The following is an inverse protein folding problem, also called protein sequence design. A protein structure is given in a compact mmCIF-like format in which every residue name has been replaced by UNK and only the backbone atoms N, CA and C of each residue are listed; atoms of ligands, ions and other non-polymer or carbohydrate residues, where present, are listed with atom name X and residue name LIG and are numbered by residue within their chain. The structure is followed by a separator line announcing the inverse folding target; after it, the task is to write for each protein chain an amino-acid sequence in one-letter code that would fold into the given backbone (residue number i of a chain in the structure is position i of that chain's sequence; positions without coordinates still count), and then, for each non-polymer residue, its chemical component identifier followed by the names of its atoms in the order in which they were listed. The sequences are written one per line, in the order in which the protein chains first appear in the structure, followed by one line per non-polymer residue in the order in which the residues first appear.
data_IF_990839167913
#
_entry.id   IF_990839167913
#
_cell.length_a   1.000
_cell.length_b   1.000
_cell.length_c   1.000
_cell.angle_alpha   90.00
_cell.angle_beta   90.00
_cell.angle_gamma   90.00
#
_symmetry.space_group_name_H-M   'P 1'
#
loop_
_entity.id
_entity.type
_entity.pdbx_description
1 polymer ?
#
# COMPACT_ATOMS: atom_id res chain seq x y z
N UNK A 1 -52.01 43.15 6.71
CA UNK A 1 -51.30 42.99 6.20
C UNK A 1 -51.49 41.14 7.11
N UNK A 2 -51.86 40.76 7.94
CA UNK A 2 -52.66 39.80 8.12
C UNK A 2 -53.23 39.05 7.29
N UNK A 3 -54.41 39.61 6.89
CA UNK A 3 -55.53 39.19 5.74
C UNK A 3 -54.39 38.78 4.25
N UNK A 4 -53.70 39.07 4.32
CA UNK A 4 -52.84 38.78 3.08
C UNK A 4 -51.49 37.41 3.36
N UNK A 5 -51.36 37.19 4.62
CA UNK A 5 -50.68 35.98 5.27
C UNK A 5 -48.83 36.63 4.99
N UNK A 6 -48.93 37.59 5.27
CA UNK A 6 -47.54 38.51 5.71
C UNK A 6 -47.18 38.36 6.93
N UNK A 7 -46.34 37.68 7.50
CA UNK A 7 -45.78 37.83 8.91
C UNK A 7 -45.01 39.22 8.66
N UNK A 8 -45.14 40.35 8.19
CA UNK A 8 -44.55 41.28 8.82
C UNK A 8 -45.31 42.46 10.23
N UNK A 9 -44.21 42.64 10.82
CA UNK A 9 -44.18 43.91 11.67
C UNK A 9 -43.49 44.82 11.51
N UNK A 10 -44.40 46.15 11.21
CA UNK A 10 -43.41 47.30 11.51
C UNK A 10 -43.25 47.78 12.41
N UNK A 11 -41.65 48.18 12.60
CA UNK A 11 -41.37 48.52 14.04
C UNK A 11 -40.84 50.14 13.85
N UNK A 12 -41.57 50.71 13.84
CA UNK A 12 -41.02 52.49 13.92
C UNK A 12 -39.92 52.89 14.77
N UNK A 13 -39.12 51.95 15.61
CA UNK A 13 -38.15 52.43 15.88
C UNK A 13 -37.43 52.65 15.03
N UNK A 14 -35.86 53.67 15.41
CA UNK A 14 -34.59 53.57 14.86
C UNK A 14 -34.30 52.24 14.08
N UNK A 15 -33.12 51.88 13.06
CA UNK A 15 -32.64 50.72 12.97
C UNK A 15 -31.44 50.57 14.20
N UNK A 16 -30.93 51.69 15.08
CA UNK A 16 -29.70 51.44 15.69
C UNK A 16 -30.64 51.26 17.27
N UNK A 17 -31.94 51.27 17.66
CA UNK A 17 -32.76 50.78 18.38
C UNK A 17 -33.86 49.34 18.43
N UNK A 18 -33.69 49.10 16.73
CA UNK A 18 -33.75 47.86 16.48
C UNK A 18 -33.07 46.57 16.02
N UNK A 19 -31.49 47.43 16.54
CA UNK A 19 -30.02 46.20 16.41
C UNK A 19 -29.97 46.23 15.19
N UNK A 20 -30.64 46.58 14.28
CA UNK A 20 -30.30 46.28 12.75
C UNK A 20 -28.82 47.61 12.68
N UNK A 21 -27.54 46.52 12.36
CA UNK A 21 -26.83 47.28 11.71
C UNK A 21 -26.29 47.49 10.31
N UNK A 22 -27.39 48.47 9.61
CA UNK A 22 -27.65 49.30 8.53
C UNK A 22 -27.28 50.56 8.47
N UNK A 23 -27.07 51.43 7.74
CA UNK A 23 -27.17 52.85 7.24
C UNK A 23 -28.81 52.65 7.02
N UNK A 24 -29.51 54.01 7.62
CA UNK A 24 -30.66 54.13 7.69
C UNK A 24 -30.52 54.84 6.01
N UNK A 25 -31.77 54.97 5.14
CA UNK A 25 -31.38 55.63 3.68
C UNK A 25 -32.29 57.10 3.83
N UNK A 26 -31.62 58.45 3.40
CA UNK A 26 -32.47 59.27 4.33
C UNK A 26 -33.86 59.46 2.72
N UNK A 27 -34.75 60.17 3.57
CA UNK A 27 -36.08 60.59 2.97
C UNK A 27 -36.32 61.23 1.52
N UNK A 28 -36.72 60.45 0.33
CA UNK A 28 -36.74 61.69 -0.66
C UNK A 28 -37.63 61.61 -0.39
N UNK A 29 -38.44 63.02 -0.81
CA UNK A 29 -39.48 63.78 -0.98
C UNK A 29 -40.16 63.88 -2.48
N UNK A 30 -41.57 64.24 -2.95
CA UNK A 30 -42.09 64.19 -4.01
C UNK A 30 -41.21 64.53 -5.11
N UNK A 31 -40.32 65.65 -5.47
CA UNK A 31 -39.33 66.12 -5.92
C UNK A 31 -38.58 65.95 -6.48
N UNK A 32 -37.79 65.35 -5.04
CA UNK A 32 -36.43 64.87 -5.43
C UNK A 32 -36.58 63.36 -6.08
N UNK A 33 -37.28 62.67 -5.55
CA UNK A 33 -38.14 61.35 -6.44
C UNK A 33 -38.83 61.73 -8.07
N UNK A 34 -39.27 62.27 -8.31
CA UNK A 34 -39.58 62.85 -9.29
C UNK A 34 -38.44 63.32 -10.55
N UNK A 35 -37.52 63.61 -10.10
CA UNK A 35 -36.35 63.98 -10.11
C UNK A 35 -35.38 63.15 -10.89
N UNK A 36 -35.04 61.99 -9.88
CA UNK A 36 -34.33 61.06 -10.30
C UNK A 36 -35.15 60.40 -11.03
N UNK A 37 -36.29 59.87 -11.18
CA UNK A 37 -36.89 59.33 -11.95
C UNK A 37 -36.89 59.85 -13.62
N UNK A 38 -36.74 60.94 -13.56
CA UNK A 38 -36.15 61.33 -14.83
C UNK A 38 -34.79 61.76 -15.48
N UNK A 39 -33.79 60.98 -14.52
CA UNK A 39 -32.24 60.81 -14.60
C UNK A 39 -32.03 62.16 -14.42
N UNK A 40 -32.18 62.81 -13.32
CA UNK A 40 -31.47 63.60 -12.67
C UNK A 40 -31.64 63.77 -11.64
N UNK A 41 -29.87 63.39 -11.29
CA UNK A 41 -28.93 63.52 -10.11
C UNK A 41 -29.60 64.46 -8.82
N UNK A 42 -29.53 64.00 -7.78
CA UNK A 42 -29.59 64.63 -6.69
C UNK A 42 -29.07 64.25 -5.50
N UNK A 43 -28.40 65.02 -4.69
CA UNK A 43 -27.23 64.92 -3.81
C UNK A 43 -28.09 63.56 -2.97
N UNK A 44 -29.50 63.78 -2.75
CA UNK A 44 -30.09 63.03 -2.12
C UNK A 44 -30.49 61.39 -2.17
N UNK A 45 -30.60 61.72 -4.15
CA UNK A 45 -30.18 60.10 -4.75
C UNK A 45 -28.99 59.79 -4.55
N UNK A 46 -28.54 60.30 -5.15
CA UNK A 46 -26.82 59.61 -4.64
C UNK A 46 -26.07 59.56 -3.47
N UNK A 47 -26.89 59.98 -2.10
CA UNK A 47 -26.71 59.84 -0.91
C UNK A 47 -26.99 58.16 -0.44
N UNK A 48 -28.29 58.06 -0.77
CA UNK A 48 -29.38 56.92 -1.03
C UNK A 48 -28.42 55.33 -1.58
N UNK A 49 -27.80 56.04 -2.95
CA UNK A 49 -27.22 55.11 -3.59
C UNK A 49 -25.90 54.68 -2.91
N UNK A 50 -25.24 55.56 -2.53
CA UNK A 50 -24.24 55.38 -1.51
C UNK A 50 -24.19 54.14 -0.36
N UNK A 51 -25.21 54.81 0.37
CA UNK A 51 -25.69 54.11 1.67
C UNK A 51 -26.43 52.54 0.86
N UNK A 52 -27.30 52.22 0.05
CA UNK A 52 -26.99 50.79 -0.46
C UNK A 52 -26.17 50.15 -0.91
N UNK A 53 -25.14 50.77 -1.55
CA UNK A 53 -23.78 50.41 -1.59
C UNK A 53 -23.12 49.82 -0.46
N UNK A 54 -23.05 50.56 0.32
CA UNK A 54 -22.26 50.36 1.62
C UNK A 54 -22.94 49.38 2.53
N UNK A 55 -23.94 48.99 2.71
CA UNK A 55 -25.00 48.23 3.14
C UNK A 55 -25.06 47.08 2.24
N UNK A 56 -24.60 47.06 0.89
CA UNK A 56 -24.19 45.60 0.30
C UNK A 56 -23.05 45.00 0.67
N UNK A 57 -21.90 45.96 0.77
CA UNK A 57 -20.92 45.98 0.90
C UNK A 57 -20.62 45.06 2.28
N UNK A 58 -21.11 45.32 3.55
CA UNK A 58 -21.29 45.58 4.48
C UNK A 58 -21.98 43.97 5.01
N UNK A 59 -22.95 43.31 4.10
CA UNK A 59 -23.37 42.12 4.51
C UNK A 59 -22.45 41.26 3.32
N UNK A 60 -22.16 41.26 2.92
CA UNK A 60 -21.04 40.84 1.83
C UNK A 60 -19.98 40.35 2.97
N UNK A 61 -19.54 41.17 3.55
CA UNK A 61 -17.98 41.53 4.63
C UNK A 61 -18.52 40.51 5.73
N UNK A 62 -20.18 40.96 6.43
CA UNK A 62 -20.40 39.77 7.37
C UNK A 62 -20.26 38.01 7.00
N UNK A 63 -21.18 37.83 5.54
CA UNK A 63 -21.19 36.49 5.24
C UNK A 63 -19.39 36.43 5.13
N UNK A 64 -18.52 36.75 4.82
CA UNK A 64 -17.43 36.07 4.46
C UNK A 64 -16.40 36.33 5.83
N UNK A 65 -17.23 36.64 6.82
CA UNK A 65 -17.11 36.91 8.36
C UNK A 65 -17.37 35.09 8.82
N UNK A 66 -18.75 35.03 8.66
CA UNK A 66 -20.08 34.10 9.27
C UNK A 66 -18.76 32.45 8.79
N UNK A 67 -18.59 32.79 7.19
CA UNK A 67 -18.04 31.56 7.01
C UNK A 67 -16.39 31.51 7.58
N UNK A 68 -15.46 32.62 7.88
CA UNK A 68 -14.21 32.51 8.16
C UNK A 68 -14.36 31.53 9.96
N UNK A 69 -15.44 31.71 10.42
CA UNK A 69 -15.83 31.47 11.79
C UNK A 69 -16.11 30.10 11.55
N UNK A 70 -16.82 29.55 10.67
CA UNK A 70 -17.39 28.03 10.39
C UNK A 70 -16.34 27.51 10.19
N UNK A 71 -15.46 27.60 9.03
CA UNK A 71 -14.07 26.95 8.75
C UNK A 71 -13.01 27.33 9.94
N UNK A 72 -12.84 28.04 10.92
CA UNK A 72 -12.07 28.44 12.42
C UNK A 72 -12.69 26.53 13.10
N UNK A 73 -13.74 26.87 13.24
CA UNK A 73 -14.57 26.12 14.04
C UNK A 73 -14.41 24.12 13.36
N UNK A 74 -14.00 24.21 12.23
CA UNK A 74 -13.84 23.08 11.57
C UNK A 74 -12.55 22.61 11.49
N UNK A 75 -11.61 23.56 11.30
CA UNK A 75 -10.13 23.11 11.60
C UNK A 75 -9.59 22.89 13.30
N UNK A 76 -10.45 23.63 13.85
CA UNK A 76 -10.30 23.35 15.51
C UNK A 76 -10.99 21.93 15.85
N UNK A 77 -11.68 21.87 15.01
CA UNK A 77 -12.31 20.47 15.97
C UNK A 77 -11.45 19.11 15.03
N UNK A 78 -10.76 19.08 13.80
CA UNK A 78 -10.15 18.47 13.41
C UNK A 78 -8.53 18.41 13.97
N UNK A 79 -7.85 19.63 14.24
CA UNK A 79 -6.96 19.15 15.25
C UNK A 79 -7.22 19.16 16.48
N UNK A 80 -8.13 19.02 17.10
CA UNK A 80 -8.99 18.74 18.60
C UNK A 80 -9.12 17.54 18.63
N UNK A 81 -9.27 16.78 17.20
CA UNK A 81 -9.66 15.13 17.28
C UNK A 81 -8.41 14.26 17.52
N UNK A 82 -8.77 12.93 18.63
CA UNK A 82 -7.64 12.51 18.88
C UNK A 82 -6.54 11.77 17.31
N UNK A 83 -5.82 12.10 17.89
CA UNK A 83 -4.91 11.48 16.73
C UNK A 83 -4.17 9.89 16.80
N UNK A 84 -4.42 9.13 16.23
CA UNK A 84 -3.90 7.59 16.25
C UNK A 84 -2.30 7.58 16.59
N UNK A 85 -2.44 6.52 17.60
CA UNK A 85 -0.73 6.10 18.31
C UNK A 85 0.02 6.45 17.13
N UNK A 86 1.28 6.94 16.90
CA UNK A 86 2.27 7.03 16.12
C UNK A 86 2.88 5.34 16.56
N UNK A 87 3.42 5.02 15.37
CA UNK A 87 4.19 3.30 15.48
C UNK A 87 5.41 3.80 16.54
N UNK A 88 6.20 4.90 16.29
CA UNK A 88 7.40 5.35 17.96
C UNK A 88 6.79 5.26 19.04
N UNK A 89 5.37 5.62 19.78
CA UNK A 89 4.49 5.57 20.60
C UNK A 89 3.84 4.16 20.81
N UNK A 90 3.36 3.82 19.57
CA UNK A 90 2.95 1.82 19.80
C UNK A 90 4.45 1.16 20.45
N UNK A 91 5.62 1.63 20.11
CA UNK A 91 7.00 0.81 19.68
C UNK A 91 7.85 1.25 21.64
N UNK A 92 7.33 2.53 21.68
CA UNK A 92 8.07 2.71 23.73
C UNK A 92 6.82 1.95 23.99
N UNK A 93 5.63 2.29 24.41
CA UNK A 93 4.60 1.27 24.78
C UNK A 93 5.51 -0.36 25.39
N UNK A 94 5.57 -0.81 23.56
CA UNK A 94 6.00 -2.24 23.81
C UNK A 94 7.38 -2.17 24.66
N UNK A 95 7.87 -1.44 24.43
CA UNK A 95 9.40 -1.43 24.96
C UNK A 95 9.42 -1.25 26.41
N UNK A 96 8.51 -0.40 26.65
CA UNK A 96 8.29 -0.65 28.17
C UNK A 96 7.33 -1.31 29.02
N UNK A 97 6.83 -1.85 28.08
CA UNK A 97 5.86 -3.41 28.94
C UNK A 97 6.96 -4.50 29.04
N UNK A 98 8.04 -4.97 28.12
CA UNK A 98 8.89 -6.16 27.90
C UNK A 98 9.73 -5.61 29.22
N UNK A 99 10.21 -3.76 29.79
CA UNK A 99 10.77 -3.59 30.73
C UNK A 99 10.67 -3.97 32.27
N UNK A 100 9.18 -4.00 32.18
CA UNK A 100 8.29 -4.27 32.91
C UNK A 100 8.96 -5.91 33.62
N UNK A 101 8.57 -6.69 32.66
CA UNK A 101 9.06 -8.17 33.05
C UNK A 101 10.54 -8.51 33.16
N UNK A 102 11.26 -7.32 32.93
CA UNK A 102 12.50 -7.87 32.68
C UNK A 102 13.70 -7.40 33.91
N UNK A 103 13.68 -9.08 34.60
CA UNK A 103 14.42 -9.10 36.39
C UNK A 103 16.17 -8.42 36.02
N UNK A 104 16.34 -8.22 34.52
CA UNK A 104 18.25 -7.45 34.39
C UNK A 104 18.19 -6.63 33.75
N UNK A 105 19.42 -5.80 34.29
CA UNK A 105 19.69 -4.08 34.12
C UNK A 105 20.06 -4.93 32.40
N UNK A 106 20.94 -5.82 31.83
CA UNK A 106 21.20 -6.39 30.67
C UNK A 106 20.03 -6.41 29.91
N UNK A 107 19.23 -6.80 30.33
CA UNK A 107 18.10 -7.83 29.61
C UNK A 107 17.08 -5.84 28.86
N UNK A 108 17.06 -5.03 30.37
CA UNK A 108 16.34 -3.64 29.61
C UNK A 108 17.24 -2.59 28.93
N UNK A 109 18.86 -3.24 29.15
CA UNK A 109 19.47 -2.17 28.02
C UNK A 109 19.26 -3.17 26.76
N UNK A 110 19.16 -4.54 26.45
CA UNK A 110 19.43 -4.90 25.18
C UNK A 110 17.75 -4.71 25.06
N UNK A 111 16.48 -4.40 25.30
CA UNK A 111 15.42 -3.86 24.77
C UNK A 111 15.56 -2.81 24.30
N UNK A 112 16.30 -1.45 24.80
CA UNK A 112 16.45 0.07 24.57
C UNK A 112 16.95 -0.21 23.72
N UNK A 113 18.16 -0.73 23.31
CA UNK A 113 18.88 -0.86 22.20
C UNK A 113 18.25 -1.83 21.14
N UNK A 114 17.39 -2.72 21.39
CA UNK A 114 16.63 -2.63 19.91
C UNK A 114 15.14 -2.08 19.59
N UNK A 115 14.73 -1.20 20.51
CA UNK A 115 13.84 -0.20 20.41
C UNK A 115 14.70 1.01 19.71
N UNK A 116 15.57 1.45 19.78
CA UNK A 116 16.43 2.17 19.42
C UNK A 116 17.22 2.12 17.53
N UNK A 117 17.55 0.48 17.57
CA UNK A 117 17.27 0.41 16.04
C UNK A 117 16.59 0.41 15.49
N UNK A 118 15.54 -0.27 15.82
CA UNK A 118 13.82 -0.18 15.23
C UNK A 118 13.23 1.15 14.66
N UNK A 119 13.52 1.96 15.62
CA UNK A 119 13.00 3.16 15.24
C UNK A 119 13.46 4.27 14.08
N UNK A 120 15.30 3.69 14.52
CA UNK A 120 16.26 4.33 13.20
C UNK A 120 16.18 3.16 11.77
N UNK A 121 15.72 2.58 12.06
CA UNK A 121 15.42 1.42 10.76
C UNK A 121 13.66 2.11 10.14
N UNK A 122 12.66 2.21 11.27
CA UNK A 122 11.51 2.91 10.68
C UNK A 122 11.75 4.25 9.78
N UNK A 123 12.27 5.12 10.99
CA UNK A 123 12.65 6.64 10.25
C UNK A 123 13.59 6.50 8.87
N UNK A 124 14.24 6.13 8.60
CA UNK A 124 15.15 5.35 7.15
C UNK A 124 14.22 5.11 6.17
N UNK A 125 13.00 4.48 6.37
CA UNK A 125 12.04 4.31 5.56
C UNK A 125 10.56 5.41 5.37
N UNK A 126 10.95 6.11 6.03
CA UNK A 126 9.75 7.46 6.44
C UNK A 126 8.01 6.67 6.71
N UNK A 127 8.19 5.68 7.51
CA UNK A 127 7.10 5.00 7.93
C UNK A 127 6.79 5.83 9.46
N UNK A 128 5.53 6.04 9.61
CA UNK A 128 5.05 6.89 10.52
C UNK A 128 3.78 6.20 11.16
N UNK A 129 2.95 5.78 10.46
CA UNK A 129 1.67 5.35 10.56
C UNK A 129 1.89 3.55 10.71
N UNK A 130 0.91 2.60 11.26
CA UNK A 130 0.29 1.73 10.67
C UNK A 130 0.14 1.31 9.29
N UNK A 131 -0.69 1.91 9.16
CA UNK A 131 -1.36 2.16 7.42
C UNK A 131 0.09 1.81 6.52
N UNK A 132 0.84 3.09 7.24
CA UNK A 132 1.85 3.18 6.47
C UNK A 132 3.19 1.72 6.37
N UNK A 133 3.21 0.89 7.76
CA UNK A 133 3.75 0.12 7.52
C UNK A 133 3.17 -1.21 7.07
N UNK A 134 1.72 -1.20 7.09
CA UNK A 134 1.04 -2.03 6.39
C UNK A 134 0.98 -2.59 4.62
N UNK A 135 1.03 -1.16 3.83
CA UNK A 135 0.87 -0.43 2.74
C UNK A 135 2.30 -0.74 2.19
N UNK A 136 3.68 -0.88 3.08
CA UNK A 136 4.69 -1.30 2.77
C UNK A 136 4.83 -2.76 2.58
N UNK A 137 4.60 -3.58 3.95
CA UNK A 137 4.44 -4.66 4.04
C UNK A 137 3.62 -5.66 2.39
N UNK A 138 2.90 -4.76 2.14
CA UNK A 138 2.12 -5.72 1.47
C UNK A 138 2.77 -5.38 -0.11
N UNK A 139 2.57 -4.33 -0.41
CA UNK A 139 3.58 -3.71 -1.57
C UNK A 139 4.93 -4.84 -1.81
N UNK A 140 5.96 -5.18 -0.66
CA UNK A 140 7.25 -5.94 -0.51
C UNK A 140 6.65 -7.11 -0.70
N UNK A 141 5.40 -7.83 -0.36
CA UNK A 141 5.10 -8.79 -0.26
C UNK A 141 4.83 -9.58 -1.59
N UNK A 142 3.76 -8.32 -2.37
CA UNK A 142 3.70 -8.59 -4.03
C UNK A 142 5.00 -8.80 -4.75
N UNK A 143 5.99 -8.17 -4.63
CA UNK A 143 7.23 -7.66 -4.94
C UNK A 143 8.02 -9.50 -5.13
N UNK A 144 7.97 -10.05 -4.26
CA UNK A 144 8.57 -11.18 -4.02
C UNK A 144 7.69 -11.93 -4.61
N UNK A 145 6.63 -11.95 -4.33
CA UNK A 145 5.59 -12.82 -4.93
C UNK A 145 5.75 -12.79 -6.67
N UNK A 146 5.82 -11.74 -6.68
CA UNK A 146 6.48 -11.81 -8.91
C UNK A 146 7.38 -12.31 -9.18
N UNK A 147 8.40 -11.26 -8.10
CA UNK A 147 9.86 -12.55 -8.33
C UNK A 147 10.20 -14.28 -8.21
N UNK A 148 9.56 -14.70 -6.98
CA UNK A 148 9.49 -16.15 -6.96
C UNK A 148 8.52 -16.85 -8.23
N UNK A 149 7.97 -16.03 -8.51
CA UNK A 149 6.95 -16.45 -10.11
C UNK A 149 7.90 -16.49 -11.17
N UNK A 150 8.70 -15.49 -11.04
CA UNK A 150 9.50 -15.41 -12.14
C UNK A 150 10.80 -16.75 -12.06
N UNK A 151 11.21 -16.91 -10.89
CA UNK A 151 12.34 -17.54 -10.61
C UNK A 151 11.91 -18.99 -10.72
N UNK A 152 10.43 -19.20 -10.18
CA UNK A 152 9.49 -20.44 -10.67
C UNK A 152 9.84 -21.36 -11.71
N UNK A 153 9.59 -20.57 -12.65
CA UNK A 153 9.32 -20.50 -14.30
C UNK A 153 10.96 -20.92 -14.95
N UNK A 154 12.00 -20.00 -14.27
CA UNK A 154 13.07 -20.40 -14.70
C UNK A 154 13.72 -21.42 -14.10
N UNK A 155 13.10 -22.30 -12.89
CA UNK A 155 13.99 -23.28 -12.13
C UNK A 155 13.25 -24.29 -13.05
N UNK A 156 12.17 -24.38 -13.46
CA UNK A 156 11.40 -25.18 -13.54
C UNK A 156 12.23 -25.67 -15.32
N UNK A 157 12.21 -24.60 -16.11
CA UNK A 157 12.91 -25.10 -17.65
C UNK A 157 14.28 -25.41 -17.37
N UNK A 158 14.99 -24.83 -16.22
CA UNK A 158 16.21 -25.50 -16.19
C UNK A 158 16.43 -27.03 -15.70
N UNK A 159 15.10 -27.41 -14.74
CA UNK A 159 15.49 -28.66 -14.70
C UNK A 159 14.82 -29.26 -15.90
N UNK A 160 13.67 -29.07 -16.40
CA UNK A 160 13.42 -29.45 -18.27
C UNK A 160 15.27 -29.56 -18.92
N UNK A 161 15.90 -28.75 -19.22
CA UNK A 161 16.53 -28.85 -20.16
C UNK A 161 17.81 -29.78 -19.21
N UNK A 162 18.25 -30.12 -18.19
CA UNK A 162 18.76 -31.08 -17.49
C UNK A 162 18.04 -32.11 -17.40
N UNK A 163 17.16 -32.24 -17.74
CA UNK A 163 16.66 -34.11 -18.24
C UNK A 163 16.77 -33.95 -19.73
N UNK A 164 16.72 -33.19 -20.61
CA UNK A 164 17.03 -33.16 -21.96
C UNK A 164 18.69 -33.34 -22.81
N UNK A 165 19.42 -32.74 -21.28
CA UNK A 165 20.87 -32.82 -21.48
C UNK A 165 21.05 -34.27 -21.32
N UNK A 166 20.60 -34.77 -20.03
CA UNK A 166 21.24 -36.28 -19.92
C UNK A 166 20.44 -36.96 -20.31
N UNK A 167 19.00 -36.61 -20.93
CA UNK A 167 19.23 -38.02 -22.66
C UNK A 167 20.12 -38.20 -23.70
N UNK A 168 20.22 -36.56 -23.91
CA UNK A 168 21.20 -36.67 -25.18
C UNK A 168 22.76 -37.39 -24.73
N UNK A 169 23.31 -37.36 -23.36
CA UNK A 169 23.95 -37.60 -23.23
C UNK A 169 23.75 -39.42 -23.48
N UNK A 170 23.19 -40.33 -22.58
CA UNK A 170 22.69 -41.37 -22.43
C UNK A 170 22.75 -42.10 -24.20
N UNK A 171 21.89 -41.17 -25.37
CA UNK A 171 21.65 -41.49 -26.29
C UNK A 171 22.79 -41.35 -27.19
N UNK A 172 24.18 -40.79 -27.12
CA UNK A 172 25.66 -40.78 -27.50
C UNK A 172 26.05 -41.60 -27.28
N UNK A 173 25.90 -42.07 -25.56
CA UNK A 173 26.52 -43.30 -25.41
C UNK A 173 26.23 -44.27 -25.44
N UNK A 174 24.61 -44.62 -26.02
CA UNK A 174 24.29 -46.13 -26.01
C UNK A 174 23.96 -46.14 -27.81
N UNK A 175 24.17 -44.68 -28.99
CA UNK A 175 23.79 -44.96 -29.94
C UNK A 175 25.05 -46.17 -30.71
N UNK A 176 26.45 -46.16 -30.31
CA UNK A 176 27.41 -47.33 -30.54
C UNK A 176 27.13 -48.52 -30.35
N UNK A 177 26.59 -48.69 -29.59
CA UNK A 177 26.40 -49.97 -29.22
C UNK A 177 24.60 -50.42 -29.85
N UNK A 178 23.89 -49.81 -29.55
CA UNK A 178 22.60 -50.15 -30.24
C UNK A 178 22.97 -49.99 -32.07
N UNK A 179 24.25 -49.35 -32.52
CA UNK A 179 24.49 -49.78 -33.82
C UNK A 179 25.20 -50.95 -34.33
N UNK A 180 26.09 -51.12 -33.42
CA UNK A 180 26.87 -52.54 -33.51
C UNK A 180 26.02 -53.72 -33.64
N UNK A 181 24.33 -53.60 -32.27
CA UNK A 181 23.26 -54.22 -32.19
C UNK A 181 22.84 -54.92 -33.58
N UNK A 182 22.15 -53.97 -34.30
CA UNK A 182 21.79 -53.58 -35.01
C UNK A 182 22.49 -54.56 -36.58
N UNK A 183 24.16 -54.40 -36.45
CA UNK A 183 24.71 -54.71 -37.79
C UNK A 183 25.11 -56.75 -37.10
N UNK A 184 24.68 -57.26 -36.10
CA UNK A 184 24.61 -58.62 -35.78
C UNK A 184 24.23 -59.28 -36.31
N UNK A 185 24.32 -59.96 -37.07
CA UNK A 185 24.09 -61.08 -38.35
C UNK A 185 23.22 -62.47 -37.45
N UNK A 186 24.15 -63.06 -36.27
CA UNK A 186 23.65 -64.02 -35.77
C UNK A 186 23.14 -64.02 -34.90
N UNK A 187 21.23 -64.67 -34.47
CA UNK A 187 21.04 -64.39 -33.15
C UNK A 187 21.23 -64.60 -31.98
N UNK A 188 22.04 -65.62 -31.69
CA UNK A 188 22.44 -66.15 -30.61
C UNK A 188 23.73 -65.26 -29.98
N UNK A 189 24.12 -64.88 -31.10
CA UNK A 189 25.81 -63.49 -30.95
C UNK A 189 24.51 -62.06 -30.45
N UNK A 190 23.60 -62.02 -31.28
CA UNK A 190 22.47 -61.05 -30.55
C UNK A 190 22.04 -60.87 -29.56
N UNK A 191 21.81 -61.98 -28.98
CA UNK A 191 21.11 -62.32 -27.63
C UNK A 191 22.08 -61.90 -26.47
N UNK A 192 23.37 -62.62 -26.71
CA UNK A 192 24.61 -62.30 -25.78
C UNK A 192 24.82 -61.26 -25.91
N UNK A 193 25.06 -60.41 -26.89
CA UNK A 193 25.82 -58.74 -27.07
C UNK A 193 24.26 -58.23 -26.00
N UNK A 194 23.34 -58.67 -26.36
CA UNK A 194 22.03 -57.77 -26.11
C UNK A 194 22.49 -58.04 -24.53
N UNK A 195 22.22 -58.85 -23.90
CA UNK A 195 22.40 -59.24 -22.59
C UNK A 195 23.52 -58.55 -21.74
N UNK A 196 24.88 -58.56 -22.45
CA UNK A 196 25.91 -57.71 -21.51
C UNK A 196 25.48 -55.94 -22.36
N UNK A 197 25.17 -55.37 -22.96
CA UNK A 197 24.96 -54.19 -22.80
C UNK A 197 23.66 -53.76 -22.38
N UNK A 198 22.77 -54.47 -21.65
CA UNK A 198 20.96 -54.22 -21.66
C UNK A 198 20.82 -52.85 -20.39
N UNK A 199 21.79 -52.53 -19.78
CA UNK A 199 21.32 -51.63 -19.18
C UNK A 199 21.75 -50.28 -19.93
N UNK A 200 22.76 -50.41 -20.89
CA UNK A 200 23.05 -49.38 -21.81
C UNK A 200 22.00 -48.90 -22.64
N UNK A 201 21.21 -50.22 -23.37
CA UNK A 201 20.60 -50.43 -24.58
C UNK A 201 19.03 -50.15 -23.55
N UNK A 202 18.52 -50.13 -22.73
CA UNK A 202 17.99 -49.65 -21.89
C UNK A 202 17.81 -48.49 -21.75
N UNK A 203 18.76 -47.49 -21.27
CA UNK A 203 18.92 -45.91 -21.14
C UNK A 203 18.92 -45.23 -22.68
N UNK A 204 19.35 -45.66 -23.47
CA UNK A 204 19.37 -45.10 -25.06
C UNK A 204 18.18 -45.70 -25.86
N UNK A 205 17.20 -46.69 -25.39
CA UNK A 205 15.87 -46.63 -26.02
C UNK A 205 14.90 -45.82 -25.33
N UNK A 206 15.16 -45.11 -24.11
CA UNK A 206 14.51 -44.72 -23.43
C UNK A 206 15.36 -43.31 -23.97
N UNK A 207 15.95 -42.50 -23.84
CA UNK A 207 16.32 -41.44 -24.33
C UNK A 207 15.61 -41.28 -25.80
N UNK A 208 16.59 -42.16 -26.86
CA UNK A 208 15.24 -42.02 -27.99
C UNK A 208 13.98 -41.66 -27.92
N UNK A 209 13.20 -42.47 -27.10
CA UNK A 209 11.69 -41.78 -27.09
C UNK A 209 11.65 -40.91 -26.34
N UNK A 210 12.01 -39.94 -25.74
CA UNK A 210 12.20 -38.81 -24.93
C UNK A 210 12.53 -37.63 -26.14
N UNK A 211 13.48 -38.24 -26.81
CA UNK A 211 13.98 -37.07 -27.26
C UNK A 211 13.84 -37.28 -29.14
N UNK A 212 12.47 -37.63 -28.90
CA UNK A 212 12.38 -38.19 -30.52
C UNK A 212 11.53 -36.76 -31.15
N UNK A 213 10.53 -36.16 -30.21
CA UNK A 213 10.10 -34.57 -30.55
C UNK A 213 11.64 -33.13 -30.56
N UNK A 214 12.44 -33.45 -30.34
CA UNK A 214 13.85 -32.81 -30.31
C UNK A 214 14.72 -32.46 -31.35
N UNK A 215 14.05 -33.33 -32.59
CA UNK A 215 15.21 -33.56 -33.46
C UNK A 215 15.19 -32.13 -34.50
N UNK A 216 16.28 -31.40 -34.83
CA UNK A 216 16.30 -30.37 -35.72
C UNK A 216 17.10 -30.34 -36.80
N UNK A 217 16.54 -30.50 -37.70
CA UNK A 217 17.75 -30.79 -38.81
C UNK A 217 18.39 -32.08 -38.76
N UNK A 218 17.31 -33.13 -38.46
CA UNK A 218 18.47 -34.20 -37.69
C UNK A 218 19.58 -34.51 -37.02
N UNK A 219 19.36 -33.24 -36.21
CA UNK A 219 20.50 -33.28 -35.21
C UNK A 219 19.75 -32.85 -33.58
N UNK A 220 20.32 -33.01 -32.51
CA UNK A 220 20.14 -32.70 -31.67
C UNK A 220 20.71 -31.24 -30.62
N UNK A 221 19.81 -30.02 -30.28
CA UNK A 221 20.37 -29.05 -30.19
C UNK A 221 21.01 -28.60 -29.05
N UNK A 222 21.63 -29.77 -28.91
CA UNK A 222 22.54 -29.70 -27.38
C UNK A 222 23.21 -28.83 -26.77
N UNK A 223 23.88 -28.04 -27.90
CA UNK A 223 24.44 -26.77 -28.33
C UNK A 223 23.73 -25.90 -27.57
N UNK A 224 22.78 -25.49 -28.02
CA UNK A 224 21.63 -24.39 -27.78
C UNK A 224 21.27 -24.39 -26.52
N UNK A 225 20.66 -25.99 -25.70
CA UNK A 225 20.19 -26.02 -24.79
C UNK A 225 21.10 -26.08 -23.66
N UNK A 226 22.27 -26.11 -23.79
CA UNK A 226 23.71 -25.72 -22.68
C UNK A 226 23.85 -24.20 -22.92
N UNK A 227 23.88 -23.31 -23.22
CA UNK A 227 23.81 -22.25 -23.85
C UNK A 227 22.68 -21.67 -22.84
N UNK A 228 21.28 -21.68 -23.21
CA UNK A 228 19.92 -21.20 -22.66
C UNK A 228 19.71 -21.93 -21.32
N UNK A 229 20.52 -22.91 -20.92
CA UNK A 229 20.86 -23.39 -19.55
C UNK A 229 21.52 -22.54 -18.58
N UNK A 230 22.74 -21.90 -19.54
CA UNK A 230 23.53 -20.94 -18.55
C UNK A 230 22.81 -19.82 -18.77
N UNK A 231 22.43 -19.36 -19.91
CA UNK A 231 21.67 -17.74 -19.47
C UNK A 231 20.43 -18.15 -18.61
N UNK A 232 19.79 -19.17 -18.41
CA UNK A 232 18.62 -19.66 -17.33
C UNK A 232 18.96 -19.64 -15.69
N UNK A 233 20.35 -20.27 -15.53
CA UNK A 233 20.87 -20.43 -14.16
C UNK A 233 21.62 -18.95 -13.64
N UNK A 234 22.14 -17.67 -15.20
CA UNK A 234 22.50 -16.57 -14.20
C UNK A 234 21.52 -15.68 -13.79
N UNK A 235 20.54 -15.78 -14.75
CA UNK A 235 19.31 -14.99 -14.73
C UNK A 235 18.55 -15.57 -13.27
N UNK A 236 18.69 -16.64 -12.92
CA UNK A 236 17.76 -17.36 -11.60
C UNK A 236 18.91 -16.96 -10.18
N UNK A 237 20.16 -16.91 -10.77
CA UNK A 237 20.88 -16.39 -9.66
C UNK A 237 20.71 -14.75 -9.22
N UNK A 238 20.69 -14.01 -9.95
CA UNK A 238 20.25 -12.77 -10.35
C UNK A 238 19.20 -12.54 -9.35
N UNK A 239 17.55 -12.89 -9.77
CA UNK A 239 16.90 -13.17 -9.22
C UNK A 239 16.80 -13.07 -7.65
N UNK A 240 17.27 -14.30 -7.83
CA UNK A 240 17.80 -15.27 -5.73
C UNK A 240 18.81 -13.59 -4.93
N UNK A 241 19.28 -12.95 -5.55
CA UNK A 241 20.10 -12.21 -5.18
C UNK A 241 19.20 -11.01 -4.99
N UNK A 242 18.19 -10.54 -5.13
CA UNK A 242 16.97 -9.58 -5.49
C UNK A 242 16.28 -10.33 -4.41
N UNK A 243 15.79 -11.24 -4.43
CA UNK A 243 14.87 -11.57 -3.45
C UNK A 243 15.18 -11.94 -2.23
N UNK A 244 16.39 -12.12 -1.69
CA UNK A 244 17.27 -12.39 -0.36
C UNK A 244 17.42 -11.03 0.54
N UNK A 245 17.51 -10.00 -0.17
CA UNK A 245 17.42 -8.81 0.75
C UNK A 245 15.92 -8.36 1.29
N UNK A 246 15.24 -8.15 0.21
CA UNK A 246 13.36 -7.88 0.21
C UNK A 246 12.97 -9.02 1.33
N UNK A 247 13.40 -10.26 1.47
CA UNK A 247 12.99 -11.09 2.34
C UNK A 247 13.59 -10.78 3.96
N UNK A 248 14.82 -10.19 4.12
CA UNK A 248 15.66 -9.61 5.78
C UNK A 248 14.74 -8.46 6.02
N UNK A 249 14.51 -7.62 4.88
CA UNK A 249 13.81 -6.27 4.80
C UNK A 249 12.07 -6.58 5.61
N UNK A 250 11.60 -7.32 5.02
CA UNK A 250 10.16 -8.45 5.42
C UNK A 250 10.22 -8.24 6.26
N UNK A 251 11.12 -9.15 6.99
CA UNK A 251 11.23 -10.32 8.41
C UNK A 251 11.11 -9.11 9.36
N UNK A 252 11.82 -8.56 8.61
CA UNK A 252 12.32 -7.07 10.28
C UNK A 252 10.85 -6.28 10.04
N UNK A 253 10.22 -6.02 9.35
CA UNK A 253 9.23 -4.74 9.33
C UNK A 253 7.78 -6.12 9.88
N UNK A 254 7.84 -7.59 10.14
CA UNK A 254 6.74 -8.26 10.16
C UNK A 254 6.91 -8.40 11.88
N UNK A 255 8.08 -8.08 12.36
CA UNK A 255 8.29 -8.33 13.69
C UNK A 255 8.22 -6.88 14.29
N UNK A 256 8.18 -5.82 13.70
CA UNK A 256 7.71 -4.54 13.91
C UNK A 256 6.12 -4.81 14.32
N UNK A 257 5.66 -5.24 12.74
CA UNK A 257 3.62 -5.28 12.90
C UNK A 257 3.79 -6.34 13.94
N UNK A 258 4.17 -7.24 14.75
CA UNK A 258 3.95 -7.98 15.49
C UNK A 258 3.86 -7.24 16.91
N UNK A 259 4.58 -6.94 16.80
CA UNK A 259 4.79 -5.67 18.46
C UNK A 259 4.36 -4.81 18.81
N UNK A 260 3.79 -4.09 17.31
CA UNK A 260 2.71 -3.20 17.39
C UNK A 260 0.99 -4.04 17.57
N UNK A 261 0.98 -5.27 17.11
CA UNK A 261 -0.07 -5.91 17.28
C UNK A 261 -0.51 -6.75 18.89
N UNK A 262 0.27 -6.29 19.27
CA UNK A 262 0.85 -7.33 20.87
C UNK A 262 0.12 -5.90 21.59
N UNK A 263 0.49 -4.24 21.69
CA UNK A 263 0.39 -3.86 22.16
C UNK A 263 -1.18 -3.58 21.91
N UNK A 264 -1.84 -3.16 20.51
CA UNK A 264 -2.46 -2.85 20.57
C UNK A 264 -3.83 -4.09 20.98
N UNK A 265 -3.42 -4.58 20.92
CA UNK A 265 -4.56 -5.93 21.66
C UNK A 265 -4.31 -6.06 23.01
N UNK A 266 -3.04 -5.72 23.59
CA UNK A 266 -3.28 -5.73 25.14
C UNK A 266 -4.00 -4.69 25.80
N UNK A 267 -3.64 -3.31 25.03
CA UNK A 267 -4.85 -2.07 25.18
C UNK A 267 -6.37 -2.22 25.11
N UNK A 268 -6.77 -3.21 23.90
CA UNK A 268 -8.11 -3.54 23.78
C UNK A 268 -8.44 -4.32 24.75
N UNK A 269 -8.01 -5.25 25.41
CA UNK A 269 -7.86 -6.25 26.52
C UNK A 269 -8.50 -5.41 28.17
N UNK A 270 -7.33 -4.63 28.08
CA UNK A 270 -7.58 -3.45 29.32
C UNK A 270 -8.63 -2.39 29.30
N UNK A 271 -9.03 -2.08 28.17
CA UNK A 271 -10.27 -1.29 28.05
C UNK A 271 -11.80 -1.98 28.12
N UNK A 272 -11.40 -3.67 27.52
CA UNK A 272 -12.88 -3.74 27.59
C UNK A 272 -13.08 -4.41 29.30
N UNK A 273 -12.03 -5.30 30.09
CA UNK A 273 -12.14 -5.01 31.30
C UNK A 273 -12.70 -3.49 32.39
N UNK A 274 -11.69 -2.37 31.68
CA UNK A 274 -12.61 -1.52 32.40
C UNK A 274 -13.79 -0.81 31.99
N UNK A 275 -14.08 -0.77 31.21
CA UNK A 275 -15.73 -0.86 30.44
C UNK A 275 -16.70 -2.23 31.46
N UNK A 276 -16.38 -2.96 31.87
CA UNK A 276 -16.90 -3.89 32.73
C UNK A 276 -16.98 -3.75 33.97
N UNK A 277 -15.84 -3.21 34.55
CA UNK A 277 -16.20 -2.74 35.66
C UNK A 277 -16.77 -1.46 36.16
N UNK A 278 -16.43 -0.44 34.90
CA UNK A 278 -17.93 0.18 35.23
C UNK A 278 -19.13 0.48 34.82
N UNK A 279 -19.51 -1.03 34.14
CA UNK A 279 -21.05 -1.18 34.39
C UNK A 279 -21.27 -2.10 35.63
N UNK A 280 -20.08 -2.88 36.11
CA UNK A 280 -20.73 -3.77 37.25
C UNK A 280 -20.70 -2.41 38.66
N UNK A 281 -20.29 -0.84 38.31
CA UNK A 281 -20.46 0.03 39.65
C UNK A 281 -21.83 0.57 39.60
N UNK A 282 -22.28 0.79 37.85
CA UNK A 282 -23.62 1.45 37.85
C UNK A 282 -24.63 0.80 37.92
N UNK A 283 -24.55 -0.70 38.54
CA UNK A 283 -25.51 -1.49 38.82
C UNK A 283 -25.54 -1.93 40.38
#
# INVERSE_FOLDING_TARGET
FAEKGLDCRIDHRSYERQGVEQLPTVHEGPTVKAMEQKGIRTDKGDLNRWIRKTNAMLREAKAKIASLIGWLKDVKAELSAPQPPTLVELLSAYCDDRNRGAYSSKAKIGNLKKFSETIGYLESKQLRTTEDLEALLNSMQEQIDALKKSASGKQARIKELNELLRMADYYQQGKPVADKLKNIRFDTFRQKYKAEHENVLRTFYMAERKLKNQWVDGKLPVHAWRKEKSKLETEYQALQQKIAPLYADTKKLWAVHYSIYQVQHEQERQNAVTRQKKQEIEH
#
